data_IF_393966422774
#
_entry.id   IF_393966422774
#
_cell.length_a   1.000
_cell.length_b   1.000
_cell.length_c   1.000
_cell.angle_alpha   90.00
_cell.angle_beta   90.00
_cell.angle_gamma   90.00
#
_symmetry.space_group_name_H-M   'P 1'
#
loop_
_entity.id
_entity.type
_entity.pdbx_description
1 polymer ?
#
# COMPACT_ATOMS: atom_id res chain seq x y z
N UNK A 1 -12.35 -20.16 4.10
CA UNK A 1 -11.93 -19.15 3.54
C UNK A 1 -13.47 -18.63 2.92
N UNK A 2 -12.77 -16.95 3.46
CA UNK A 2 -14.17 -15.93 3.92
C UNK A 2 -14.61 -15.41 2.61
N UNK A 3 -15.78 -15.90 2.22
CA UNK A 3 -16.52 -15.97 1.06
C UNK A 3 -17.37 -13.86 1.37
N UNK A 4 -16.26 -13.29 0.76
CA UNK A 4 -16.15 -11.44 0.42
C UNK A 4 -16.93 -11.91 -0.65
N UNK A 5 -18.62 -11.27 -1.04
CA UNK A 5 -19.33 -11.32 -2.24
C UNK A 5 -17.97 -10.26 -3.03
N UNK A 6 -18.44 -10.33 -4.31
CA UNK A 6 -17.85 -9.10 -4.75
C UNK A 6 -18.55 -7.24 -4.67
N UNK A 7 -19.41 -7.40 -3.93
CA UNK A 7 -20.26 -6.37 -4.01
C UNK A 7 -19.92 -5.78 -2.17
N UNK A 8 -19.10 -6.33 -1.80
CA UNK A 8 -18.67 -6.41 -0.37
C UNK A 8 -16.87 -5.86 -0.61
N UNK A 9 -16.49 -5.99 -1.41
CA UNK A 9 -14.81 -5.73 -2.37
C UNK A 9 -14.85 -4.37 -2.51
N UNK A 10 -16.36 -4.30 -3.41
CA UNK A 10 -16.80 -2.83 -4.11
C UNK A 10 -16.96 -1.52 -2.78
N UNK A 11 -17.64 -1.86 -1.89
CA UNK A 11 -17.74 -1.34 -0.56
C UNK A 11 -16.65 -0.85 0.33
N UNK A 12 -16.12 -1.62 0.23
CA UNK A 12 -14.86 -1.76 0.84
C UNK A 12 -13.77 -1.00 0.56
N UNK A 13 -13.84 -1.23 -0.94
CA UNK A 13 -12.68 0.02 -2.04
C UNK A 13 -13.34 1.19 -2.07
N UNK A 14 -14.16 1.80 -2.04
CA UNK A 14 -15.55 2.79 -1.88
C UNK A 14 -14.64 4.00 -1.03
N UNK A 15 -15.00 2.95 0.81
CA UNK A 15 -14.51 3.37 1.89
C UNK A 15 -13.27 3.56 2.37
N UNK A 16 -12.54 2.88 2.02
CA UNK A 16 -11.09 2.86 1.83
C UNK A 16 -10.81 4.13 1.23
N UNK A 17 -10.71 4.18 -0.24
CA UNK A 17 -10.43 5.59 -0.79
C UNK A 17 -10.73 6.48 -0.44
N UNK A 18 -12.07 6.32 0.39
CA UNK A 18 -13.12 7.99 1.01
C UNK A 18 -11.67 8.42 2.34
N UNK A 19 -11.23 6.90 2.96
CA UNK A 19 -10.86 7.50 4.23
C UNK A 19 -9.36 7.79 3.92
N UNK A 20 -8.84 7.53 3.08
CA UNK A 20 -7.81 8.26 2.43
C UNK A 20 -7.83 9.29 1.64
N UNK A 21 -8.29 9.90 1.00
CA UNK A 21 -9.09 10.99 0.98
C UNK A 21 -9.71 12.26 1.72
N UNK A 22 -9.74 11.89 3.04
CA UNK A 22 -9.97 12.57 4.11
C UNK A 22 -8.94 12.66 4.78
N UNK A 23 -7.91 11.96 4.64
CA UNK A 23 -6.51 12.23 5.69
C UNK A 23 -6.61 10.87 6.78
N UNK A 24 -7.95 10.53 6.81
CA UNK A 24 -7.91 8.95 7.79
C UNK A 24 -7.46 8.07 7.65
N UNK A 25 -6.23 8.20 7.28
CA UNK A 25 -4.95 6.90 7.09
C UNK A 25 -5.01 5.63 8.33
N UNK A 26 -5.12 6.07 9.11
CA UNK A 26 -5.05 4.98 10.23
C UNK A 26 -6.47 4.44 10.30
N UNK A 27 -7.33 4.74 9.70
CA UNK A 27 -8.73 4.02 9.47
C UNK A 27 -9.20 3.25 8.90
N UNK A 28 -8.29 3.69 7.25
CA UNK A 28 -7.85 3.10 6.02
C UNK A 28 -7.20 1.78 5.69
N UNK A 29 -6.42 2.04 7.01
CA UNK A 29 -5.06 0.60 6.61
C UNK A 29 -5.91 -0.86 6.78
N UNK A 30 -7.10 -1.09 8.26
CA UNK A 30 -7.44 -2.14 7.96
C UNK A 30 -8.43 -2.24 6.92
N UNK A 31 -9.56 -1.73 6.11
CA UNK A 31 -9.95 -1.77 5.09
C UNK A 31 -8.75 -2.31 4.02
N UNK A 32 -8.01 -1.54 3.73
CA UNK A 32 -7.00 -1.64 2.55
C UNK A 32 -5.86 -2.99 2.98
N UNK A 33 -5.43 -3.62 3.65
CA UNK A 33 -5.04 -4.90 4.06
C UNK A 33 -6.30 -5.65 3.39
N UNK A 34 -7.36 -5.70 4.11
CA UNK A 34 -8.39 -6.81 3.53
C UNK A 34 -8.76 -6.63 1.73
N UNK A 35 -9.10 -5.86 1.38
CA UNK A 35 -8.61 -5.79 -0.09
C UNK A 35 -7.48 -6.47 -0.75
N UNK A 36 -6.19 -5.82 0.00
CA UNK A 36 -4.82 -6.73 -0.62
C UNK A 36 -4.76 -8.28 -0.28
N UNK A 37 -5.74 -8.43 0.73
CA UNK A 37 -5.80 -10.30 0.83
C UNK A 37 -7.01 -10.72 0.04
N UNK A 38 -7.64 -10.02 -0.61
CA UNK A 38 -8.93 -9.89 -1.70
C UNK A 38 -8.29 -10.08 -2.94
N UNK A 39 -7.19 -9.06 -3.13
CA UNK A 39 -6.56 -8.56 -4.53
C UNK A 39 -5.62 -8.67 -4.89
N UNK A 40 -4.86 -9.49 -4.35
CA UNK A 40 -3.31 -9.59 -3.86
C UNK A 40 -2.37 -8.81 -5.47
N UNK A 41 -2.77 -9.09 -6.24
CA UNK A 41 -2.17 -7.84 -7.77
C UNK A 41 -2.84 -6.45 -7.77
N UNK A 42 -3.59 -6.38 -6.97
CA UNK A 42 -3.93 -4.86 -7.11
C UNK A 42 -3.04 -3.98 -6.56
N UNK A 43 -2.29 -3.22 -7.74
CA UNK A 43 -0.49 -2.80 -7.31
C UNK A 43 -1.52 -1.01 -6.63
N UNK A 44 -2.32 -0.70 -7.06
CA UNK A 44 -2.88 0.72 -5.93
C UNK A 44 -3.54 0.47 -4.43
N UNK A 45 -4.21 -0.72 -5.11
CA UNK A 45 -4.19 -0.75 -3.38
C UNK A 45 -2.99 -1.65 -2.36
N UNK A 46 -2.03 -1.99 -2.78
CA UNK A 46 -0.84 -2.11 -2.32
C UNK A 46 -0.18 -0.99 -2.22
N UNK A 47 -0.14 -0.22 -2.90
CA UNK A 47 0.92 1.09 -2.74
C UNK A 47 0.08 1.94 -1.84
N UNK A 48 -1.29 2.13 -1.64
CA UNK A 48 -1.47 2.78 -0.61
C UNK A 48 -1.61 2.08 0.77
N UNK A 49 -1.59 1.10 0.90
CA UNK A 49 -1.13 0.30 2.46
C UNK A 49 0.60 0.71 2.41
N UNK A 50 0.95 0.74 1.68
CA UNK A 50 2.61 0.85 1.60
C UNK A 50 3.10 2.31 2.26
N UNK A 51 1.95 3.68 0.92
CA UNK A 51 2.24 4.96 2.17
C UNK A 51 1.19 4.77 3.28
N UNK A 52 0.58 4.32 3.91
CA UNK A 52 -0.17 4.82 5.12
C UNK A 52 0.92 3.91 6.34
N UNK A 53 1.53 2.60 5.85
CA UNK A 53 2.63 2.10 6.45
C UNK A 53 3.92 3.03 6.58
N UNK A 54 4.32 3.55 6.01
CA UNK A 54 5.12 4.58 5.60
C UNK A 54 5.05 6.05 6.41
N UNK A 55 3.69 6.54 6.65
CA UNK A 55 3.04 7.26 7.26
C UNK A 55 3.17 7.25 8.68
N UNK A 56 2.91 5.66 9.28
CA UNK A 56 2.84 5.02 10.52
C UNK A 56 4.26 5.17 11.00
N UNK A 57 5.19 4.97 10.50
CA UNK A 57 6.42 5.36 10.76
C UNK A 57 6.83 3.36 10.35
N UNK A 58 6.29 2.88 9.97
CA UNK A 58 6.62 1.17 9.59
C UNK A 58 7.25 1.14 8.00
N UNK A 59 8.46 1.53 8.50
CA UNK A 59 9.05 1.62 6.77
C UNK A 59 9.54 0.64 6.28
N UNK A 60 10.02 -0.56 6.91
CA UNK A 60 10.35 -1.62 6.68
C UNK A 60 9.27 -2.25 5.84
N UNK A 61 7.84 -2.14 6.61
CA UNK A 61 6.80 -2.58 6.04
C UNK A 61 6.12 -2.09 4.52
N UNK A 62 6.36 -0.94 4.24
CA UNK A 62 6.40 0.13 3.20
C UNK A 62 7.33 -0.31 2.35
N UNK A 63 8.28 -0.05 2.68
CA UNK A 63 9.51 -1.05 1.79
C UNK A 63 9.54 -2.26 0.67
N UNK A 64 8.74 -3.54 1.78
CA UNK A 64 8.51 -4.33 1.29
C UNK A 64 7.55 -4.63 0.25
N UNK A 65 6.66 -3.36 0.31
CA UNK A 65 5.35 -3.40 -0.44
C UNK A 65 5.57 -2.51 -1.83
N UNK A 66 6.44 -1.46 -1.36
CA UNK A 66 7.08 -1.16 -2.92
C UNK A 66 8.61 -1.70 -3.74
N UNK A 67 8.91 -2.88 -3.18
CA UNK A 67 9.30 -3.86 -3.54
C UNK A 67 8.92 -4.91 -4.51
N UNK A 68 7.78 -5.30 -3.89
CA UNK A 68 6.72 -5.87 -4.85
C UNK A 68 6.15 -5.31 -6.01
N UNK A 69 5.55 -4.22 -5.87
CA UNK A 69 4.88 -2.91 -6.62
C UNK A 69 5.50 -3.20 -7.88
N UNK A 70 7.19 -2.68 -7.46
CA UNK A 70 8.16 -2.65 -8.55
C UNK A 70 8.71 -4.14 -9.23
N UNK A 71 9.09 -4.97 -8.60
CA UNK A 71 8.78 -6.67 -9.06
C UNK A 71 7.43 -6.46 -10.33
N UNK A 72 6.60 -6.29 -10.05
CA UNK A 72 5.45 -6.74 -11.10
C UNK A 72 5.17 -5.50 -12.14
N UNK A 73 5.76 -4.11 -12.03
CA UNK A 73 5.55 -2.97 -12.44
C UNK A 73 6.64 -2.11 -12.19
N UNK A 74 7.74 -2.28 -12.80
CA UNK A 74 9.34 -1.48 -12.84
C UNK A 74 8.76 -0.04 -13.19
N UNK A 75 8.40 0.37 -13.63
CA UNK A 75 7.30 1.82 -14.08
C UNK A 75 6.34 2.24 -12.93
N UNK A 76 6.08 1.90 -11.91
CA UNK A 76 5.24 2.25 -11.18
C UNK A 76 5.94 3.73 -10.40
N UNK A 77 6.11 4.99 -10.89
CA UNK A 77 6.56 6.33 -10.66
C UNK A 77 6.40 6.06 -8.97
N UNK A 78 4.93 6.22 -8.35
CA UNK A 78 4.55 6.54 -6.81
C UNK A 78 5.71 5.47 -6.30
N UNK A 79 5.75 4.47 -6.53
CA UNK A 79 6.22 3.05 -5.43
C UNK A 79 7.52 3.15 -5.74
N UNK A 80 8.30 3.48 -6.78
CA UNK A 80 10.00 4.18 -6.97
C UNK A 80 10.09 5.76 -6.21
N UNK A 81 9.04 6.42 -6.09
CA UNK A 81 9.69 7.72 -5.52
C UNK A 81 9.37 7.09 -4.32
N UNK A 82 8.22 6.19 -3.48
CA UNK A 82 8.18 6.29 -2.25
C UNK A 82 9.85 5.07 -1.42
N UNK A 83 9.75 4.41 -2.35
CA UNK A 83 10.68 3.31 -1.56
C UNK A 83 12.73 4.34 -1.77
N UNK A 84 12.14 5.24 -2.23
CA UNK A 84 13.68 5.93 -1.47
C UNK A 84 13.75 6.57 -0.35
N UNK A 85 12.81 7.44 -0.20
CA UNK A 85 12.58 7.67 1.41
C UNK A 85 11.78 6.32 2.79
N UNK A 86 12.10 5.21 2.07
CA UNK A 86 11.82 3.75 3.06
C UNK A 86 13.45 3.81 3.30
N UNK A 87 14.11 4.18 2.15
CA UNK A 87 15.97 3.48 2.55
C UNK A 87 16.47 4.54 3.64
N UNK A 88 17.35 3.67 4.52
CA UNK A 88 18.12 4.26 5.22
C UNK A 88 19.01 4.33 4.05
N UNK A 89 19.38 5.82 4.20
CA UNK A 89 20.45 6.19 3.56
C UNK A 89 21.88 5.69 4.23
N UNK A 90 21.91 4.74 3.56
CA UNK A 90 23.28 4.37 4.02
C UNK A 90 23.95 4.43 2.74
N UNK A 91 24.76 5.79 3.15
CA UNK A 91 25.13 6.06 1.74
C UNK A 91 26.82 4.74 1.41
N UNK A 92 26.66 3.88 1.27
CA UNK A 92 27.64 3.06 0.62
C UNK A 92 28.57 4.27 -0.64
N UNK A 93 29.28 4.89 0.06
CA UNK A 93 30.49 5.56 -0.50
C UNK A 93 31.20 4.54 -0.94
N UNK A 94 31.14 3.42 -1.98
CA UNK A 94 32.21 2.73 -2.09
C UNK A 94 33.26 3.86 -3.17
#
# INVERSE_FOLDING_TARGET
LANASPRDAALQRDYAHALVRDGRGGEALAPLERLMAMEPGDLDVMFNVASLRFDAGNRDGARALCEAILAASPEHARARQLILFTRDLVIDLE
#
